data_IF_722579043834
#
_entry.id   IF_722579043834
#
_cell.length_a   1.000
_cell.length_b   1.000
_cell.length_c   1.000
_cell.angle_alpha   90.00
_cell.angle_beta   90.00
_cell.angle_gamma   90.00
#
_symmetry.space_group_name_H-M   'P 1'
#
loop_
_entity.id
_entity.type
_entity.pdbx_description
1 polymer ?
#
# COMPACT_ATOMS: atom_id res chain seq x y z
N UNK A 1 68.54 74.57 36.15
CA UNK A 1 69.58 74.27 36.81
C UNK A 1 69.54 72.54 36.85
N UNK A 2 70.76 72.30 36.15
CA UNK A 2 72.03 71.87 36.64
C UNK A 2 72.11 70.92 37.38
N UNK A 3 72.69 69.46 36.86
CA UNK A 3 73.51 69.43 36.78
C UNK A 3 74.05 67.60 36.11
N UNK A 4 74.90 67.87 35.70
CA UNK A 4 75.81 66.73 34.96
C UNK A 4 76.86 65.85 35.58
N UNK A 5 77.15 64.66 35.90
CA UNK A 5 78.47 63.68 35.81
C UNK A 5 78.35 62.49 36.28
N UNK A 6 79.21 61.96 36.33
CA UNK A 6 80.05 61.36 34.94
C UNK A 6 80.91 59.98 34.52
N UNK A 7 81.39 59.96 33.10
CA UNK A 7 81.70 58.58 33.03
C UNK A 7 82.46 57.65 33.30
N UNK A 8 82.37 56.33 33.61
CA UNK A 8 83.70 55.77 33.66
C UNK A 8 83.71 54.38 33.03
N UNK A 9 84.70 54.62 32.03
CA UNK A 9 84.87 52.76 31.13
C UNK A 9 84.76 51.87 31.70
N UNK A 10 84.81 50.87 31.50
CA UNK A 10 85.61 49.30 32.21
C UNK A 10 85.41 48.55 30.87
N UNK A 11 86.45 48.36 30.21
CA UNK A 11 86.86 46.91 29.00
C UNK A 11 86.94 45.91 30.07
N UNK A 12 85.71 44.80 29.71
CA UNK A 12 86.12 43.64 30.34
C UNK A 12 86.02 42.81 28.90
N UNK A 13 86.85 42.31 28.70
CA UNK A 13 87.22 40.75 27.50
C UNK A 13 86.45 39.57 27.78
N UNK A 14 85.26 39.28 26.83
CA UNK A 14 84.42 37.84 26.60
C UNK A 14 84.61 37.25 25.71
N UNK A 15 85.26 36.01 26.18
CA UNK A 15 85.84 34.98 25.33
C UNK A 15 84.29 34.12 24.46
N UNK A 16 84.79 34.31 23.22
CA UNK A 16 83.99 33.73 22.24
C UNK A 16 83.76 32.52 22.39
N UNK A 17 82.53 31.35 23.43
CA UNK A 17 82.05 30.47 23.12
C UNK A 17 81.59 29.90 21.88
N UNK A 18 81.86 29.26 20.59
CA UNK A 18 81.06 28.65 19.75
C UNK A 18 80.41 27.42 20.23
N UNK A 19 78.68 27.69 20.45
CA UNK A 19 77.77 26.79 20.39
C UNK A 19 77.30 26.07 19.36
N UNK A 20 77.72 24.92 19.17
CA UNK A 20 77.76 24.37 18.15
C UNK A 20 76.07 23.77 17.58
N UNK A 21 75.50 24.04 16.35
CA UNK A 21 73.88 23.91 16.14
C UNK A 21 73.80 22.39 16.46
N UNK A 22 73.17 21.79 17.49
CA UNK A 22 72.63 20.84 17.28
C UNK A 22 71.56 20.28 16.92
N UNK A 23 71.64 19.64 15.24
CA UNK A 23 70.71 19.05 14.78
C UNK A 23 69.26 18.88 15.67
N UNK A 24 68.19 19.81 15.61
CA UNK A 24 67.17 19.31 16.24
C UNK A 24 66.31 17.97 15.68
N UNK A 25 67.06 16.57 16.02
CA UNK A 25 66.06 15.89 15.68
C UNK A 25 64.27 16.05 15.70
N UNK A 26 64.02 16.39 14.81
CA UNK A 26 62.09 16.17 14.35
C UNK A 26 61.69 14.87 15.49
N UNK A 27 60.77 15.32 16.09
CA UNK A 27 60.08 14.48 17.23
C UNK A 27 59.51 13.48 16.03
N UNK A 28 59.33 12.57 16.07
CA UNK A 28 58.91 10.86 15.90
C UNK A 28 57.41 11.52 15.13
N UNK A 29 57.12 11.60 13.81
CA UNK A 29 55.86 11.87 13.18
C UNK A 29 54.88 10.24 13.90
N UNK A 30 54.51 10.52 14.93
CA UNK A 30 53.31 9.59 15.43
C UNK A 30 52.58 9.01 14.13
N UNK A 31 52.62 8.09 13.74
CA UNK A 31 51.85 7.45 12.19
C UNK A 31 50.35 7.31 12.92
N UNK A 32 49.33 8.21 12.43
CA UNK A 32 47.85 7.17 12.85
C UNK A 32 47.76 5.96 12.43
N UNK A 33 47.02 5.23 13.88
CA UNK A 33 46.66 3.99 12.98
C UNK A 33 44.94 4.37 11.95
N UNK A 34 44.69 3.24 11.39
CA UNK A 34 43.86 3.93 10.65
C UNK A 34 42.82 2.57 9.95
N UNK A 35 41.57 2.53 10.67
CA UNK A 35 40.93 1.07 10.28
C UNK A 35 40.82 1.37 8.36
N UNK A 36 41.38 0.55 7.75
CA UNK A 36 40.55 0.54 6.12
C UNK A 36 39.83 -1.10 5.66
N UNK A 37 38.97 -0.85 4.72
CA UNK A 37 37.87 -1.89 4.25
C UNK A 37 38.42 -1.80 2.96
N UNK A 38 38.73 -3.23 2.27
CA UNK A 38 38.30 -3.37 0.79
C UNK A 38 37.36 -3.32 -0.23
N UNK A 39 36.96 -2.21 -1.12
CA UNK A 39 36.08 -1.54 -1.56
C UNK A 39 35.65 -3.36 -2.64
N UNK A 40 34.33 -3.66 -2.17
CA UNK A 40 33.53 -4.86 -2.73
C UNK A 40 32.99 -4.48 -3.96
N UNK A 41 32.90 -5.55 -4.66
CA UNK A 41 32.62 -5.60 -6.46
C UNK A 41 31.17 -6.62 -5.61
N UNK A 42 30.03 -6.47 -6.33
CA UNK A 42 29.04 -6.92 -5.56
C UNK A 42 27.61 -6.75 -6.61
N UNK A 43 27.08 -7.82 -7.01
CA UNK A 43 25.54 -7.29 -7.71
C UNK A 43 25.29 -7.07 -6.73
N UNK A 44 24.33 -5.80 -6.83
CA UNK A 44 22.72 -5.42 -6.10
C UNK A 44 21.68 -5.14 -6.04
N UNK A 45 20.65 -5.84 -6.29
CA UNK A 45 19.30 -4.83 -6.53
C UNK A 45 18.77 -3.70 -6.34
N UNK A 46 18.54 -3.10 -7.56
CA UNK A 46 18.21 -1.52 -7.27
C UNK A 46 16.29 -1.60 -6.91
N UNK A 47 16.36 -1.01 -6.09
CA UNK A 47 14.56 -0.65 -5.88
C UNK A 47 14.26 0.75 -5.93
N UNK A 48 12.98 1.11 -6.27
CA UNK A 48 12.26 1.86 -6.30
C UNK A 48 10.97 1.94 -5.27
N UNK A 49 10.91 3.20 -4.86
CA UNK A 49 9.68 3.25 -4.02
C UNK A 49 8.80 4.45 -4.20
N UNK A 50 7.68 3.64 -4.53
CA UNK A 50 6.62 4.57 -4.82
C UNK A 50 5.93 4.56 -3.45
N UNK A 51 4.84 5.89 -3.17
CA UNK A 51 4.38 5.93 -1.80
C UNK A 51 2.78 5.30 -2.37
N UNK A 52 2.12 4.50 -1.98
CA UNK A 52 0.54 4.26 -2.43
C UNK A 52 -0.37 4.06 -1.10
N UNK A 53 -1.30 3.81 -1.32
CA UNK A 53 -2.30 3.56 -0.01
C UNK A 53 -3.35 2.52 -0.24
N UNK A 54 -3.43 1.84 0.45
CA UNK A 54 -4.03 0.12 1.03
C UNK A 54 -5.94 0.66 1.06
N UNK A 55 -6.31 -0.75 -0.08
CA UNK A 55 -7.73 -0.36 0.00
C UNK A 55 -8.03 -2.43 0.44
N UNK A 56 -9.18 -2.52 0.99
CA UNK A 56 -9.48 -3.44 1.06
C UNK A 56 -9.97 -4.26 -0.24
N UNK A 57 -9.46 -5.46 -0.30
CA UNK A 57 -9.71 -6.83 -1.58
C UNK A 57 -11.49 -6.39 -2.36
N UNK A 58 -11.85 -6.40 -1.27
CA UNK A 58 -13.66 -5.66 -1.67
C UNK A 58 -14.27 -4.76 -0.03
N UNK A 59 -14.56 -3.74 -0.95
CA UNK A 59 -14.99 -2.74 -0.18
C UNK A 59 -16.26 -2.64 -0.45
N UNK A 60 -17.48 -3.07 0.48
CA UNK A 60 -18.76 -2.91 -0.15
C UNK A 60 -19.69 -1.99 0.94
N UNK A 61 -20.26 -0.89 -0.04
CA UNK A 61 -20.63 -0.39 1.02
C UNK A 61 -22.35 -0.26 1.55
N UNK A 62 -22.76 -0.72 2.68
CA UNK A 62 -24.04 -0.80 3.00
C UNK A 62 -25.10 0.32 3.13
N UNK A 63 -26.15 -0.32 1.95
CA UNK A 63 -26.69 0.81 1.53
C UNK A 63 -28.29 0.29 1.51
N UNK A 64 -29.03 1.17 2.82
CA UNK A 64 -30.69 0.58 2.70
C UNK A 64 -31.59 0.63 1.29
N UNK A 65 -31.81 -0.22 1.51
CA UNK A 65 -32.77 -0.38 -0.14
C UNK A 65 -34.23 0.12 0.00
N UNK A 66 -34.91 0.16 1.40
CA UNK A 66 -36.16 0.54 1.95
C UNK A 66 -35.68 1.59 2.74
N UNK A 67 -36.61 2.67 3.24
CA UNK A 67 -36.99 3.49 3.86
C UNK A 67 -37.57 3.63 5.22
N UNK A 68 -36.95 4.19 6.57
CA UNK A 68 -37.50 3.60 7.75
C UNK A 68 -36.98 3.97 8.94
N UNK A 69 -37.64 3.50 10.22
CA UNK A 69 -36.37 3.87 11.56
C UNK A 69 -35.60 2.55 11.73
N UNK A 70 -33.81 2.72 11.97
CA UNK A 70 -33.07 1.49 12.51
C UNK A 70 -34.22 1.32 13.72
N UNK A 71 -34.22 0.28 13.87
CA UNK A 71 -35.40 -0.65 15.02
C UNK A 71 -33.85 -1.65 15.68
N UNK A 72 -32.57 -2.15 15.19
CA UNK A 72 -31.36 -2.80 15.97
C UNK A 72 -30.43 -2.40 14.97
N UNK A 73 -29.17 -2.26 15.98
CA UNK A 73 -27.78 -3.19 15.35
C UNK A 73 -27.69 -4.69 15.89
N UNK A 74 -26.97 -4.99 15.13
CA UNK A 74 -27.05 -7.06 15.45
C UNK A 74 -25.14 -7.21 15.17
N UNK A 75 -24.27 -6.54 15.03
CA UNK A 75 -23.08 -6.66 15.42
C UNK A 75 -22.15 -5.83 16.28
N UNK A 76 -21.20 -5.65 16.65
CA UNK A 76 -19.94 -4.95 17.20
C UNK A 76 -18.82 -3.72 16.52
N UNK A 77 -18.81 -2.84 16.13
CA UNK A 77 -17.61 -2.11 15.33
C UNK A 77 -16.95 -2.41 15.13
N UNK A 78 -15.99 -2.91 13.76
CA UNK A 78 -14.74 -3.21 14.09
C UNK A 78 -14.72 -4.74 13.94
N UNK A 79 -15.78 -5.73 14.54
CA UNK A 79 -16.14 -7.06 14.47
C UNK A 79 -15.87 -7.75 13.00
N UNK A 80 -15.32 -8.69 13.06
CA UNK A 80 -15.79 -9.62 11.64
C UNK A 80 -17.33 -9.88 11.66
N UNK A 81 -17.54 -10.03 10.20
CA UNK A 81 -19.23 -10.39 9.97
C UNK A 81 -19.02 -11.59 8.69
N UNK A 82 -19.81 -12.33 8.49
CA UNK A 82 -20.06 -13.63 7.62
C UNK A 82 -21.03 -13.01 6.65
N UNK A 83 -21.07 -13.31 5.57
CA UNK A 83 -21.60 -13.09 4.36
C UNK A 83 -23.08 -13.73 4.72
N UNK A 84 -24.48 -13.16 4.44
CA UNK A 84 -25.69 -12.95 5.33
C UNK A 84 -25.63 -13.13 6.45
N UNK A 85 -25.05 -12.85 7.20
CA UNK A 85 -24.94 -12.23 9.05
C UNK A 85 -25.72 -10.54 9.34
N UNK A 86 -27.38 -10.56 9.22
CA UNK A 86 -27.91 -9.68 10.01
C UNK A 86 -27.14 -9.07 10.68
N UNK A 87 -27.18 -7.16 9.90
CA UNK A 87 -26.54 -6.31 10.35
C UNK A 87 -27.74 -5.00 11.02
N UNK A 88 -28.65 -4.78 10.35
CA UNK A 88 -29.73 -3.67 11.04
C UNK A 88 -30.52 -4.38 10.66
N UNK A 89 -31.77 -4.23 11.66
CA UNK A 89 -33.55 -3.75 11.29
C UNK A 89 -33.90 -2.90 11.06
N UNK A 90 -34.16 -2.40 10.18
CA UNK A 90 -35.63 -1.72 9.65
C UNK A 90 -36.79 -1.88 10.25
N UNK A 91 -37.93 -0.85 10.86
CA UNK A 91 -38.94 -0.94 10.73
C UNK A 91 -39.65 -1.86 9.97
N UNK A 92 -40.17 -3.12 9.70
CA UNK A 92 -40.57 -3.84 9.67
C UNK A 92 -42.38 -3.88 9.18
N UNK A 93 -43.16 -2.95 9.83
CA UNK A 93 -44.59 -3.07 10.33
C UNK A 93 -45.43 -2.59 9.40
N UNK A 94 -45.04 -1.52 8.56
CA UNK A 94 -45.43 -1.01 7.35
C UNK A 94 -45.07 -2.01 6.24
N UNK A 95 -44.06 -2.15 5.99
CA UNK A 95 -43.85 -3.10 4.84
C UNK A 95 -44.52 -5.03 5.36
N UNK A 96 -44.45 -5.49 6.29
CA UNK A 96 -45.38 -6.18 6.80
C UNK A 96 -47.25 -6.00 6.50
N UNK A 97 -47.53 -5.15 6.76
CA UNK A 97 -48.75 -4.90 6.42
C UNK A 97 -49.36 -4.82 4.95
N UNK A 98 -48.33 -4.38 4.11
CA UNK A 98 -48.18 -4.69 2.60
C UNK A 98 -48.47 -5.74 2.05
N UNK A 99 -47.30 -6.74 2.89
CA UNK A 99 -47.41 -8.42 2.54
C UNK A 99 -49.08 -8.61 2.65
N UNK A 100 -49.18 -8.35 4.06
CA UNK A 100 -50.80 -9.13 4.29
C UNK A 100 -52.10 -8.14 3.42
N UNK A 101 -51.94 -6.80 3.08
CA UNK A 101 -53.28 -6.95 2.20
C UNK A 101 -52.91 -7.38 0.85
N UNK A 102 -51.73 -7.86 0.04
CA UNK A 102 -51.53 -8.89 -1.00
C UNK A 102 -51.50 -9.78 -0.76
N UNK A 103 -52.01 -10.50 0.08
CA UNK A 103 -52.24 -12.27 0.52
C UNK A 103 -53.50 -12.18 0.41
N UNK A 104 -54.42 -11.08 1.09
CA UNK A 104 -55.53 -11.00 1.18
C UNK A 104 -56.21 -10.88 -0.84
N UNK A 105 -55.51 -9.97 -1.48
CA UNK A 105 -55.90 -9.63 -2.97
C UNK A 105 -55.58 -11.49 -3.34
N UNK A 106 -54.57 -12.10 -2.95
CA UNK A 106 -54.21 -13.73 -3.47
C UNK A 106 -55.14 -14.33 -3.35
N UNK A 107 -55.91 -14.49 -2.18
CA UNK A 107 -56.70 -15.13 -1.66
C UNK A 107 -58.38 -14.83 -2.46
N UNK A 108 -58.70 -13.68 -2.65
CA UNK A 108 -59.63 -13.25 -3.14
C UNK A 108 -59.48 -13.79 -5.13
N UNK A 109 -58.40 -13.70 -5.27
CA UNK A 109 -58.16 -13.98 -6.67
C UNK A 109 -58.28 -15.49 -6.78
N UNK A 110 -57.78 -16.37 -6.30
CA UNK A 110 -58.16 -17.62 -6.07
C UNK A 110 -59.57 -18.37 -5.89
N UNK A 111 -60.05 -17.58 -4.62
CA UNK A 111 -61.79 -17.45 -4.93
C UNK A 111 -62.19 -17.61 -6.44
N UNK A 112 -61.95 -16.81 -6.70
CA UNK A 112 -62.46 -16.02 -8.38
C UNK A 112 -62.00 -17.38 -9.07
N UNK A 113 -61.06 -17.40 -9.26
CA UNK A 113 -60.81 -18.44 -10.35
C UNK A 113 -61.39 -19.51 -10.17
N UNK A 114 -61.60 -20.53 -8.40
CA UNK A 114 -62.51 -21.35 -8.04
C UNK A 114 -63.66 -21.11 -8.77
N UNK A 115 -64.36 -20.63 -8.43
CA UNK A 115 -65.51 -20.16 -8.89
C UNK A 115 -66.12 -20.14 -10.71
N UNK A 116 -64.67 -19.75 -11.39
CA UNK A 116 -64.74 -19.86 -13.08
C UNK A 116 -64.59 -21.00 -13.20
N UNK A 117 -64.08 -21.84 -12.43
CA UNK A 117 -63.50 -22.98 -12.76
C UNK A 117 -64.79 -23.90 -12.45
N UNK A 118 -65.59 -23.45 -11.73
CA UNK A 118 -66.60 -24.67 -11.45
C UNK A 118 -68.00 -24.47 -12.53
N UNK A 119 -67.88 -22.63 -12.95
CA UNK A 119 -68.45 -22.51 -14.02
C UNK A 119 -68.47 -23.37 -15.13
N UNK A 120 -67.55 -23.12 -16.00
CA UNK A 120 -66.27 -23.92 -16.59
C UNK A 120 -67.10 -25.27 -16.44
N UNK A 121 -66.88 -25.78 -15.69
CA UNK A 121 -66.87 -27.76 -15.26
C UNK A 121 -68.01 -28.11 -15.27
N UNK A 122 -69.13 -27.02 -15.06
CA UNK A 122 -70.89 -27.26 -15.27
C UNK A 122 -70.92 -27.11 -17.04
N UNK A 123 -70.62 -26.08 -17.83
CA UNK A 123 -70.56 -25.11 -19.07
C UNK A 123 -70.21 -26.66 -19.91
N UNK A 124 -68.86 -27.21 -19.99
CA UNK A 124 -68.22 -28.04 -20.76
C UNK A 124 -68.97 -29.26 -20.79
N UNK A 125 -69.79 -30.03 -20.30
CA UNK A 125 -70.38 -30.95 -20.96
C UNK A 125 -71.96 -31.27 -21.40
N UNK A 126 -72.42 -29.74 -20.85
CA UNK A 126 -73.65 -29.39 -21.31
C UNK A 126 -73.49 -28.69 -22.95
N UNK A 127 -72.06 -27.97 -23.48
CA UNK A 127 -72.27 -27.65 -24.14
C UNK A 127 -71.57 -28.99 -25.34
N UNK A 128 -70.92 -30.55 -24.94
CA UNK A 128 -70.74 -31.57 -25.67
C UNK A 128 -72.10 -32.02 -25.89
N UNK A 129 -72.82 -32.11 -25.02
CA UNK A 129 -74.47 -32.79 -25.27
C UNK A 129 -75.21 -31.06 -26.60
N UNK A 130 -74.83 -30.89 -26.88
CA UNK A 130 -75.70 -29.47 -27.75
C UNK A 130 -76.72 -28.48 -26.88
N UNK A 131 -76.75 -28.81 -25.54
CA UNK A 131 -77.55 -27.98 -24.56
C UNK A 131 -77.15 -26.99 -24.53
N UNK A 132 -75.78 -26.07 -24.54
CA UNK A 132 -75.50 -24.61 -24.78
C UNK A 132 -74.91 -24.72 -26.05
N UNK A 133 -74.86 -23.70 -26.54
CA UNK A 133 -74.11 -22.67 -27.56
C UNK A 133 -72.24 -22.94 -27.76
N UNK A 134 -71.42 -23.33 -28.99
CA UNK A 134 -70.37 -22.95 -28.80
C UNK A 134 -69.85 -21.14 -28.10
N UNK A 135 -70.18 -20.45 -28.16
CA UNK A 135 -70.23 -19.18 -28.15
C UNK A 135 -70.24 -19.27 -26.34
N UNK A 136 -71.05 -19.71 -25.51
CA UNK A 136 -71.00 -20.03 -24.20
C UNK A 136 -70.29 -20.86 -23.85
N UNK A 137 -69.74 -22.20 -24.02
CA UNK A 137 -68.32 -22.21 -24.02
C UNK A 137 -66.83 -21.76 -24.74
N UNK A 138 -67.03 -21.17 -25.21
CA UNK A 138 -65.69 -20.13 -25.28
C UNK A 138 -65.82 -18.89 -24.49
N UNK A 139 -67.08 -18.07 -24.03
CA UNK A 139 -67.01 -17.39 -22.86
C UNK A 139 -66.54 -18.10 -21.78
N UNK A 140 -67.35 -18.84 -21.35
CA UNK A 140 -66.54 -19.33 -20.10
C UNK A 140 -65.34 -19.84 -19.76
N UNK A 141 -64.51 -20.64 -20.68
CA UNK A 141 -63.39 -20.93 -20.97
C UNK A 141 -62.63 -19.25 -20.96
N UNK A 142 -62.51 -18.25 -21.28
CA UNK A 142 -62.15 -16.83 -21.58
C UNK A 142 -62.39 -16.06 -20.01
N UNK A 143 -63.59 -16.51 -19.34
CA UNK A 143 -63.63 -15.90 -18.62
C UNK A 143 -62.65 -16.90 -17.21
N UNK A 144 -62.43 -18.39 -17.39
CA UNK A 144 -61.53 -18.74 -16.54
C UNK A 144 -60.21 -18.23 -16.43
N UNK A 145 -59.97 -18.09 -18.13
CA UNK A 145 -58.57 -17.70 -17.77
C UNK A 145 -58.22 -16.45 -17.55
N UNK A 146 -58.98 -15.59 -17.80
CA UNK A 146 -58.70 -14.33 -17.33
C UNK A 146 -58.82 -14.29 -15.79
N UNK A 147 -60.01 -15.12 -14.78
CA UNK A 147 -59.77 -15.08 -13.49
C UNK A 147 -58.02 -16.02 -13.07
N UNK A 148 -57.80 -16.96 -13.90
CA UNK A 148 -55.97 -16.88 -13.84
C UNK A 148 -54.83 -16.39 -14.03
N UNK A 149 -55.00 -15.12 -14.76
CA UNK A 149 -54.39 -14.31 -15.12
C UNK A 149 -54.63 -13.24 -14.09
N UNK A 150 -55.73 -13.20 -13.52
CA UNK A 150 -55.47 -11.92 -12.63
C UNK A 150 -54.97 -12.47 -11.12
N UNK A 151 -55.09 -13.39 -10.78
CA UNK A 151 -54.59 -14.62 -9.94
C UNK A 151 -53.11 -14.26 -10.14
N UNK A 152 -52.33 -14.29 -11.47
CA UNK A 152 -51.03 -14.36 -11.40
C UNK A 152 -50.43 -12.97 -11.46
N UNK A 153 -51.40 -11.68 -11.64
CA UNK A 153 -51.00 -10.23 -11.27
C UNK A 153 -50.94 -10.68 -9.57
N UNK A 154 -52.33 -10.72 -9.12
CA UNK A 154 -52.27 -10.96 -7.48
C UNK A 154 -50.87 -11.59 -7.05
N UNK A 155 -50.05 -12.91 -7.35
CA UNK A 155 -49.20 -13.41 -6.90
C UNK A 155 -47.96 -12.41 -7.43
N UNK A 156 -47.75 -11.76 -8.28
CA UNK A 156 -46.26 -10.96 -8.67
C UNK A 156 -46.57 -10.04 -7.73
N UNK A 157 -47.95 -9.08 -7.59
CA UNK A 157 -47.54 -8.06 -6.21
C UNK A 157 -47.29 -8.52 -4.91
N UNK A 158 -48.13 -10.10 -4.43
CA UNK A 158 -47.71 -10.44 -3.48
C UNK A 158 -45.68 -10.52 -3.39
N UNK A 159 -45.10 -11.08 -4.31
CA UNK A 159 -43.81 -11.56 -4.33
C UNK A 159 -43.43 -10.08 -4.17
N UNK A 160 -43.59 -8.97 -4.88
CA UNK A 160 -43.22 -7.68 -4.56
C UNK A 160 -43.18 -6.93 -3.42
N UNK A 161 -44.42 -7.19 -2.58
CA UNK A 161 -44.15 -6.88 -0.91
C UNK A 161 -43.30 -7.81 -0.45
N UNK A 162 -43.27 -8.72 -1.11
CA UNK A 162 -42.34 -9.96 0.25
C UNK A 162 -40.94 -9.62 -0.20
N UNK A 163 -40.80 -9.25 -1.45
CA UNK A 163 -38.98 -8.92 -1.35
C UNK A 163 -38.88 -7.34 -0.77
N UNK A 164 -39.92 -6.54 -0.94
CA UNK A 164 -39.64 -5.60 0.41
C UNK A 164 -39.30 -5.25 1.54
N UNK A 165 -40.50 -6.23 1.91
CA UNK A 165 -40.20 -6.83 3.85
C UNK A 165 -38.37 -7.48 3.71
N UNK A 166 -38.46 -8.40 2.75
CA UNK A 166 -37.19 -8.27 2.85
C UNK A 166 -35.45 -7.93 3.05
N UNK A 167 -35.66 -6.31 2.71
CA UNK A 167 -35.09 -5.30 2.20
C UNK A 167 -34.82 -4.59 3.51
N UNK A 168 -35.49 -5.10 4.64
CA UNK A 168 -35.84 -4.37 6.22
C UNK A 168 -34.57 -4.96 6.87
N UNK A 169 -34.46 -6.13 6.56
CA UNK A 169 -33.36 -7.13 6.92
C UNK A 169 -32.18 -6.76 6.34
N UNK A 170 -31.16 -5.80 7.12
CA UNK A 170 -29.74 -5.33 5.87
C UNK A 170 -28.58 -6.47 6.30
N UNK A 171 -28.37 -7.32 5.75
CA UNK A 171 -27.60 -8.40 6.20
C UNK A 171 -26.07 -8.03 5.23
N UNK A 172 -24.89 -8.88 5.69
CA UNK A 172 -23.52 -8.60 5.01
C UNK A 172 -23.80 -9.00 3.78
N UNK A 173 -22.86 -8.43 2.28
CA UNK A 173 -23.03 -9.66 1.39
C UNK A 173 -21.77 -9.70 1.13
N UNK A 174 -20.55 -9.96 2.07
CA UNK A 174 -19.17 -10.50 1.91
C UNK A 174 -19.26 -11.18 3.72
N UNK A 175 -18.26 -11.83 3.19
CA UNK A 175 -16.84 -12.01 4.77
C UNK A 175 -15.65 -10.62 4.92
N UNK A 176 -15.91 -10.13 5.92
CA UNK A 176 -15.06 -9.36 6.09
C UNK A 176 -15.13 -8.67 7.94
N UNK A 177 -14.80 -7.18 7.49
CA UNK A 177 -14.53 -6.60 8.79
C UNK A 177 -15.80 -5.75 8.69
N UNK A 178 -16.56 -5.19 9.48
CA UNK A 178 -17.78 -4.25 9.40
C UNK A 178 -17.04 -2.80 10.33
N UNK A 179 -17.14 -1.51 9.56
CA UNK A 179 -16.87 -0.30 9.91
C UNK A 179 -17.53 0.30 11.20
N UNK A 180 -17.31 1.22 11.55
CA UNK A 180 -18.01 2.46 12.07
C UNK A 180 -19.63 2.39 11.47
N UNK A 181 -20.42 2.37 12.44
CA UNK A 181 -21.87 2.77 12.16
C UNK A 181 -22.21 4.37 11.91
N UNK A 182 -22.57 4.74 10.90
CA UNK A 182 -22.96 6.27 10.83
C UNK A 182 -24.31 6.64 11.12
N UNK A 183 -24.89 5.49 11.67
CA UNK A 183 -26.60 5.44 12.39
C UNK A 183 -26.13 4.98 13.68
N UNK A 184 -27.53 5.15 14.04
CA UNK A 184 -27.98 4.95 15.76
C UNK A 184 -29.41 4.05 15.70
N UNK A 185 -29.70 3.49 16.55
CA UNK A 185 -31.25 2.86 16.29
C UNK A 185 -31.88 3.75 16.45
N UNK A 186 -32.97 4.30 16.07
CA UNK A 186 -34.16 5.86 16.04
C UNK A 186 -33.37 6.31 15.02
N UNK A 187 -32.89 6.20 14.37
CA UNK A 187 -32.48 6.98 13.17
C UNK A 187 -33.16 6.30 12.01
N UNK A 188 -33.70 7.34 11.02
CA UNK A 188 -34.54 7.17 9.63
C UNK A 188 -33.38 7.22 8.43
N UNK A 189 -33.31 5.72 7.93
CA UNK A 189 -32.79 5.55 6.94
C UNK A 189 -33.37 5.53 5.35
N UNK A 190 -32.55 5.84 4.26
CA UNK A 190 -33.23 5.73 2.80
C UNK A 190 -32.50 5.86 1.80
N UNK A 191 -32.69 6.03 0.65
CA UNK A 191 -32.27 6.45 -0.79
C UNK A 191 -32.01 7.58 -0.91
N UNK A 192 -31.00 8.50 0.24
CA UNK A 192 -30.61 9.94 -0.01
C UNK A 192 -30.83 10.35 1.63
N UNK A 193 -30.61 9.67 2.70
CA UNK A 193 -30.13 10.28 3.73
C UNK A 193 -28.51 9.86 3.96
N UNK A 194 -28.20 10.72 4.52
CA UNK A 194 -26.43 10.79 4.62
C UNK A 194 -25.39 10.27 3.31
N UNK A 195 -26.00 10.42 2.02
CA UNK A 195 -24.97 10.21 0.95
C UNK A 195 -25.47 8.54 1.07
N UNK A 196 -26.06 8.08 1.24
CA UNK A 196 -26.82 6.84 1.69
C UNK A 196 -26.54 5.72 1.71
N UNK A 197 -24.91 5.59 2.18
CA UNK A 197 -23.87 4.37 2.97
C UNK A 197 -23.90 4.60 4.45
N UNK A 198 -24.55 3.66 5.14
CA UNK A 198 -24.77 3.41 6.70
C UNK A 198 -23.50 3.22 7.37
N UNK A 199 -23.18 2.05 6.11
CA UNK A 199 -21.71 1.44 7.01
C UNK A 199 -21.05 0.94 5.61
N UNK A 200 -19.76 0.53 5.82
CA UNK A 200 -18.73 -0.49 4.93
C UNK A 200 -18.60 -2.07 5.14
N UNK A 201 -18.04 -2.90 4.85
CA UNK A 201 -17.98 -4.01 5.10
C UNK A 201 -16.83 -4.05 4.65
N UNK A 202 -15.27 -4.26 4.95
CA UNK A 202 -14.14 -4.67 4.25
C UNK A 202 -13.27 -5.66 4.14
N UNK A 203 -13.02 -6.86 3.07
CA UNK A 203 -12.51 -8.19 2.85
C UNK A 203 -11.11 -8.13 3.43
N UNK A 204 -10.30 -8.25 4.26
CA UNK A 204 -9.09 -8.09 5.01
C UNK A 204 -8.32 -9.45 4.71
N UNK A 205 -8.73 -10.27 4.21
CA UNK A 205 -8.34 -11.57 3.52
C UNK A 205 -6.76 -11.26 2.63
N UNK A 206 -7.07 -10.19 1.68
CA UNK A 206 -6.12 -9.73 0.72
C UNK A 206 -6.15 -7.94 0.34
N UNK A 207 -5.21 -7.30 0.48
CA UNK A 207 -5.32 -5.94 0.66
C UNK A 207 -4.71 -5.40 -0.82
N UNK A 208 -5.38 -4.57 -1.73
CA UNK A 208 -4.88 -3.86 -3.13
C UNK A 208 -4.47 -2.60 -2.48
N UNK A 209 -3.22 -2.54 -2.99
CA UNK A 209 -2.60 -1.40 -3.13
C UNK A 209 -2.05 -0.44 -3.98
N UNK A 210 -2.58 1.01 -4.07
CA UNK A 210 -2.59 1.80 -5.25
C UNK A 210 -1.87 2.56 -5.15
N UNK A 211 -1.19 2.92 -6.02
CA UNK A 211 0.11 3.58 -6.20
C UNK A 211 0.29 4.33 -7.72
N UNK A 212 0.83 5.38 -7.43
CA UNK A 212 1.07 6.33 -8.72
C UNK A 212 2.60 6.14 -9.49
N UNK A 213 2.81 5.45 -10.20
CA UNK A 213 4.20 5.76 -11.12
C UNK A 213 4.33 6.46 -12.37
N UNK A 214 5.28 7.52 -12.22
CA UNK A 214 5.64 8.43 -13.20
C UNK A 214 5.39 7.28 -14.94
N UNK A 215 5.00 8.32 -16.23
CA UNK A 215 5.17 7.97 -17.42
C UNK A 215 6.86 7.18 -17.31
N UNK A 216 8.03 8.29 -17.39
CA UNK A 216 8.96 7.71 -17.19
C UNK A 216 9.36 7.03 -16.93
N UNK A 217 9.01 6.33 -15.50
CA UNK A 217 9.85 5.17 -14.74
C UNK A 217 9.05 4.04 -15.16
N UNK A 218 7.68 4.20 -16.08
CA UNK A 218 7.00 3.13 -16.57
C UNK A 218 7.95 2.82 -18.02
N UNK A 219 8.43 3.90 -18.65
CA UNK A 219 9.24 3.47 -19.88
C UNK A 219 10.48 2.59 -19.62
N UNK A 220 11.14 3.32 -18.65
CA UNK A 220 12.44 2.67 -18.13
C UNK A 220 12.03 1.07 -18.07
N UNK A 221 10.73 0.57 -16.91
CA UNK A 221 10.42 -0.69 -16.82
C UNK A 221 10.12 -1.43 -17.85
N UNK A 222 9.27 -1.12 -19.28
CA UNK A 222 8.99 -1.98 -20.44
C UNK A 222 10.28 -1.79 -20.65
N UNK A 223 11.32 -1.13 -21.11
CA UNK A 223 12.54 -1.21 -21.75
C UNK A 223 13.32 -2.33 -21.26
N UNK A 224 13.49 -2.14 -20.36
CA UNK A 224 14.39 -3.32 -18.78
C UNK A 224 13.56 -4.92 -19.13
N UNK A 225 12.07 -4.92 -19.18
CA UNK A 225 11.35 -6.36 -18.67
C UNK A 225 12.04 -6.63 -20.42
N UNK A 226 11.70 -5.67 -21.63
CA UNK A 226 11.93 -6.47 -22.69
C UNK A 226 13.67 -6.78 -23.03
N UNK A 227 14.95 -6.33 -22.03
CA UNK A 227 15.81 -6.73 -22.30
C UNK A 227 16.10 -8.60 -21.55
N UNK A 228 15.24 -8.13 -20.28
CA UNK A 228 15.45 -9.25 -19.19
C UNK A 228 14.14 -10.21 -18.89
N UNK A 229 13.74 -11.52 -19.52
CA UNK A 229 13.25 -12.09 -19.16
C UNK A 229 12.53 -12.30 -17.59
N UNK A 230 13.79 -12.36 -16.73
CA UNK A 230 13.84 -12.51 -15.25
C UNK A 230 12.90 -11.50 -14.55
N UNK A 231 12.70 -9.92 -15.07
CA UNK A 231 11.86 -9.00 -15.00
C UNK A 231 10.66 -9.19 -15.23
N UNK A 232 10.27 -10.12 -16.27
CA UNK A 232 8.91 -10.18 -16.73
C UNK A 232 8.30 -10.86 -15.75
N UNK A 233 8.99 -11.57 -15.33
CA UNK A 233 8.35 -12.44 -13.70
C UNK A 233 8.09 -11.35 -12.63
N UNK A 234 8.76 -10.47 -12.56
CA UNK A 234 8.94 -9.38 -11.73
C UNK A 234 7.34 -8.99 -11.23
N UNK A 235 6.51 -9.15 -12.01
CA UNK A 235 4.89 -9.25 -11.26
C UNK A 235 4.59 -9.68 -9.57
N UNK A 236 6.11 -10.37 -9.29
CA UNK A 236 6.03 -11.10 -8.04
C UNK A 236 7.03 -10.42 -7.34
N UNK A 237 7.19 -10.41 -6.25
CA UNK A 237 8.26 -9.70 -5.34
C UNK A 237 8.35 -8.83 -4.98
N UNK A 238 6.99 -8.20 -5.03
CA UNK A 238 6.78 -6.55 -4.38
C UNK A 238 6.72 -6.59 -2.94
N UNK A 239 8.03 -5.82 -2.40
CA UNK A 239 7.87 -5.49 -1.21
C UNK A 239 7.04 -4.32 -0.65
N UNK A 240 6.43 -4.27 0.76
CA UNK A 240 5.73 -3.31 1.04
C UNK A 240 6.25 -2.43 2.24
N UNK A 241 6.69 -1.50 2.44
CA UNK A 241 7.31 -0.61 3.62
C UNK A 241 6.08 -0.23 4.31
N UNK A 242 5.82 -0.59 5.75
CA UNK A 242 5.02 0.50 6.68
C UNK A 242 5.24 1.92 6.92
N UNK A 243 4.59 2.46 7.82
CA UNK A 243 4.47 3.57 7.93
C UNK A 243 5.69 3.75 8.94
N UNK A 244 5.99 2.85 9.66
CA UNK A 244 7.27 2.59 10.51
C UNK A 244 8.77 2.58 10.14
N UNK A 245 8.27 2.72 8.74
CA UNK A 245 9.88 2.03 7.86
C UNK A 245 10.02 0.61 7.84
N UNK A 246 9.29 -0.65 8.66
CA UNK A 246 9.36 -1.92 8.40
C UNK A 246 9.32 -2.76 7.14
N UNK A 247 9.68 -3.91 6.60
CA UNK A 247 9.44 -4.33 5.42
C UNK A 247 7.99 -5.01 5.77
N UNK A 248 6.96 -5.38 5.30
CA UNK A 248 5.92 -6.33 5.54
C UNK A 248 6.16 -7.96 5.39
N UNK A 249 6.01 -8.66 6.06
CA UNK A 249 6.33 -9.90 5.45
C UNK A 249 6.06 -11.02 4.55
N UNK A 250 4.66 -10.50 3.91
CA UNK A 250 4.76 -10.83 2.32
C UNK A 250 4.65 -10.37 1.65
N UNK A 251 4.85 -10.66 0.47
CA UNK A 251 5.05 -10.30 -0.73
C UNK A 251 4.00 -10.06 -1.75
N UNK A 252 3.92 -8.83 -2.56
CA UNK A 252 2.78 -8.42 -3.49
C UNK A 252 3.13 -9.03 -4.81
N UNK A 253 2.00 -8.95 -5.91
CA UNK A 253 2.08 -8.96 -6.82
C UNK A 253 1.58 -8.06 -7.78
N UNK A 254 1.84 -7.44 -8.69
CA UNK A 254 1.29 -6.29 -9.74
C UNK A 254 -0.21 -7.12 -10.27
N UNK A 255 -0.84 -6.68 -10.23
CA UNK A 255 -2.33 -6.88 -10.03
C UNK A 255 -3.24 -6.14 -11.82
N UNK A 256 -3.11 -4.96 -11.68
CA UNK A 256 -3.37 -4.51 -12.49
C UNK A 256 -2.63 -3.30 -13.03
N UNK A 257 -2.67 -2.60 -14.16
CA UNK A 257 -1.82 -0.97 -14.17
C UNK A 257 -3.56 -0.46 -14.88
N UNK A 258 -3.73 0.69 -14.74
CA UNK A 258 -4.73 1.75 -15.14
C UNK A 258 -4.86 1.71 -17.07
N UNK A 259 -5.98 2.03 -17.42
CA UNK A 259 -5.74 1.90 -19.10
C UNK A 259 -5.35 3.65 -19.82
N UNK A 260 -5.38 4.46 -18.10
CA UNK A 260 -5.39 5.99 -18.74
C UNK A 260 -4.18 6.38 -17.99
N UNK A 261 -3.23 7.32 -18.46
CA UNK A 261 -2.17 8.57 -17.68
C UNK A 261 -3.02 9.61 -17.11
N UNK A 262 -2.78 9.77 -15.91
CA UNK A 262 -3.56 10.84 -15.66
C UNK A 262 -2.70 12.53 -16.18
N UNK A 263 -3.27 13.44 -16.86
CA UNK A 263 -2.71 14.45 -17.79
C UNK A 263 -2.49 15.48 -16.65
N UNK A 264 -3.13 15.51 -15.36
CA UNK A 264 -2.20 16.02 -14.54
C UNK A 264 -1.39 16.14 -14.22
N UNK A 265 -0.87 14.66 -13.56
CA UNK A 265 0.48 14.25 -12.77
C UNK A 265 1.55 13.43 -13.69
N UNK A 266 0.44 13.37 -14.59
CA UNK A 266 1.74 12.61 -15.92
C UNK A 266 2.44 11.32 -15.40
N UNK A 267 1.40 10.51 -14.60
CA UNK A 267 1.49 9.18 -14.02
C UNK A 267 -0.08 8.12 -14.26
N UNK A 268 0.71 7.08 -14.20
CA UNK A 268 -0.26 5.85 -14.07
C UNK A 268 -0.56 5.28 -12.96
N UNK A 269 -1.94 5.20 -12.38
CA UNK A 269 -2.14 4.08 -11.15
C UNK A 269 -2.05 2.75 -11.80
N UNK A 270 -1.10 2.28 -10.69
CA UNK A 270 -0.72 0.90 -10.99
C UNK A 270 -1.42 0.25 -9.50
N UNK A 271 -2.50 -0.98 -9.49
CA UNK A 271 -2.49 -1.96 -8.54
C UNK A 271 -1.88 -3.39 -7.79
N UNK A 272 -1.35 -3.19 -6.96
CA UNK A 272 -0.90 -4.53 -6.55
C UNK A 272 -1.75 -5.33 -4.97
N UNK A 273 -1.60 -6.41 -5.10
CA UNK A 273 -2.47 -7.40 -4.11
C UNK A 273 -0.82 -8.21 -3.56
N UNK A 274 -1.39 -7.93 -2.09
CA UNK A 274 -0.69 -8.30 -0.58
C UNK A 274 -1.39 -9.37 -0.12
N UNK A 275 -1.13 -10.78 0.18
CA UNK A 275 -2.14 -11.56 1.34
C UNK A 275 -1.97 -10.51 2.58
N UNK A 276 -2.89 -11.17 3.32
CA UNK A 276 -2.89 -10.31 5.00
C UNK A 276 -3.69 -11.14 5.90
N UNK A 277 -2.79 -12.42 6.18
CA UNK A 277 -3.22 -13.67 6.95
C UNK A 277 -3.85 -13.12 8.26
N UNK A 278 -2.47 -12.16 8.47
CA UNK A 278 -2.78 -11.62 9.87
C UNK A 278 -3.27 -10.81 10.15
N UNK A 279 -4.14 -10.05 8.82
CA UNK A 279 -4.72 -8.68 9.13
C UNK A 279 -4.37 -7.75 9.85
N UNK A 280 -3.00 -7.36 9.49
CA UNK A 280 -2.35 -6.50 10.60
C UNK A 280 -2.19 -5.27 9.33
N UNK A 281 -2.83 -5.01 7.79
CA UNK A 281 -2.88 -4.67 7.22
C UNK A 281 -4.39 -3.92 7.27
N UNK A 282 -4.34 -2.49 7.11
CA UNK A 282 -6.13 -2.09 7.53
C UNK A 282 -6.08 -1.28 5.83
N UNK A 283 -7.85 -0.90 5.17
CA UNK A 283 -8.09 -0.20 4.43
C UNK A 283 -7.66 1.38 4.65
N UNK A 284 -7.16 1.93 3.97
CA UNK A 284 -6.63 3.48 3.98
C UNK A 284 -5.53 3.85 4.79
N UNK A 285 -4.42 3.05 4.92
CA UNK A 285 -2.93 3.16 5.60
C UNK A 285 -2.19 3.50 4.55
N UNK A 286 -1.21 5.00 4.51
CA UNK A 286 0.05 4.84 3.87
C UNK A 286 0.73 4.17 3.16
N UNK A 287 1.57 3.53 2.64
CA UNK A 287 2.51 2.87 2.28
C UNK A 287 3.24 2.94 0.91
N UNK A 288 4.65 2.53 1.35
CA UNK A 288 5.26 2.72 0.27
C UNK A 288 5.58 1.39 -0.32
N UNK A 289 5.31 1.17 -1.68
CA UNK A 289 5.87 0.08 -2.73
C UNK A 289 6.75 -0.29 -3.09
N UNK A 290 8.00 -1.39 -2.71
CA UNK A 290 9.19 -1.23 -2.94
C UNK A 290 9.59 -1.93 -3.99
N UNK A 291 9.66 -1.44 -5.24
CA UNK A 291 9.60 -2.09 -6.20
C UNK A 291 11.12 -2.81 -7.32
N UNK A 292 11.72 -4.18 -7.07
CA UNK A 292 12.93 -4.11 -7.56
C UNK A 292 12.64 -3.53 -9.12
N UNK A 293 13.56 -2.62 -9.83
CA UNK A 293 13.66 -2.02 -10.96
C UNK A 293 15.00 -2.38 -11.86
N UNK A 294 15.63 -2.67 -11.22
CA UNK A 294 17.34 -3.17 -11.42
C UNK A 294 17.70 -3.67 -10.94
N UNK A 295 19.09 -4.44 -11.84
CA UNK A 295 20.33 -5.13 -10.87
C UNK A 295 21.43 -4.41 -11.01
N UNK A 296 22.17 -3.96 -10.04
CA UNK A 296 23.75 -2.99 -10.80
C UNK A 296 24.61 -3.94 -10.81
N UNK A 297 25.03 -4.55 -11.68
CA UNK A 297 25.91 -5.68 -11.92
C UNK A 297 27.43 -5.06 -11.39
N UNK A 298 28.41 -5.60 -10.89
CA UNK A 298 29.37 -5.15 -10.40
C UNK A 298 29.36 -3.88 -10.02
N UNK A 299 28.74 -3.79 -8.85
CA UNK A 299 28.06 -2.46 -8.58
C UNK A 299 29.75 -2.25 -6.85
N UNK A 300 30.49 -1.30 -7.23
CA UNK A 300 31.75 -1.39 -6.40
C UNK A 300 31.01 -0.42 -4.52
N UNK A 301 30.89 -1.41 -3.84
CA UNK A 301 30.45 -0.55 -2.43
C UNK A 301 31.43 -0.51 -1.42
N UNK A 302 31.42 0.86 -0.41
CA UNK A 302 31.69 0.98 0.31
C UNK A 302 31.23 1.58 1.64
N UNK A 303 31.69 1.22 2.80
CA UNK A 303 30.52 1.60 3.95
C UNK A 303 30.75 2.83 4.35
N UNK A 304 28.80 3.13 4.21
CA UNK A 304 28.62 4.77 4.75
C UNK A 304 29.96 5.83 5.57
N UNK A 305 30.06 4.56 6.36
CA UNK A 305 31.27 5.16 7.04
C UNK A 305 32.39 6.17 6.53
N UNK A 306 33.13 5.69 5.60
CA UNK A 306 33.91 5.62 4.41
C UNK A 306 33.88 7.08 3.54
N UNK A 307 32.89 7.35 3.44
CA UNK A 307 31.89 8.49 2.65
C UNK A 307 31.49 9.81 3.75
N UNK A 308 32.43 10.61 3.07
CA UNK A 308 32.59 12.20 3.85
C UNK A 308 31.65 12.93 3.11
N UNK A 309 30.52 13.60 3.29
CA UNK A 309 29.61 14.47 2.71
C UNK A 309 30.02 15.89 2.98
N UNK A 310 31.21 16.74 2.43
CA UNK A 310 30.70 18.12 2.42
C UNK A 310 29.71 18.90 1.13
N UNK A 311 28.84 19.45 2.05
CA UNK A 311 27.90 20.25 0.98
C UNK A 311 27.37 18.98 0.24
N UNK A 312 26.90 18.96 -1.19
CA UNK A 312 27.01 18.08 -2.16
C UNK A 312 28.42 17.67 -2.97
N UNK A 313 29.27 17.62 -2.35
CA UNK A 313 30.13 17.05 -2.74
C UNK A 313 30.93 15.12 -1.85
N UNK A 314 30.73 14.10 -2.33
CA UNK A 314 31.02 13.07 -1.95
C UNK A 314 32.49 12.57 -2.05
N UNK A 315 33.40 12.43 -1.10
CA UNK A 315 34.54 11.75 -1.27
C UNK A 315 35.04 10.79 -0.19
N UNK A 316 35.88 9.74 -0.80
CA UNK A 316 36.32 8.93 -0.05
C UNK A 316 37.82 8.97 0.40
N UNK A 317 38.71 8.40 1.29
CA UNK A 317 40.17 8.70 1.25
C UNK A 317 40.19 7.18 0.68
N UNK A 318 41.32 7.54 -0.17
CA UNK A 318 41.85 5.98 -0.54
C UNK A 318 43.19 5.68 -0.41
N UNK A 319 43.82 5.18 -0.11
CA UNK A 319 44.89 4.47 0.68
C UNK A 319 46.08 3.89 -0.53
N UNK A 320 47.31 4.76 -0.69
CA UNK A 320 48.06 4.40 -2.01
C UNK A 320 48.80 3.30 -1.53
N UNK A 321 49.97 2.89 -2.44
CA UNK A 321 51.04 2.15 -2.09
C UNK A 321 51.74 2.70 -1.00
N UNK A 322 52.49 3.90 -1.00
CA UNK A 322 53.31 4.67 0.09
C UNK A 322 52.59 4.56 1.67
N UNK A 323 50.78 4.00 2.17
CA UNK A 323 50.49 4.13 3.06
C UNK A 323 50.16 5.46 3.50
N UNK A 324 50.19 6.32 2.21
CA UNK A 324 49.02 7.92 2.25
C UNK A 324 47.85 7.74 2.18
N UNK A 325 46.85 8.58 2.70
CA UNK A 325 45.70 8.80 2.35
C UNK A 325 45.35 9.97 1.06
N UNK A 326 44.91 9.27 0.36
CA UNK A 326 44.49 10.63 -0.60
C UNK A 326 42.89 10.93 -0.87
N UNK A 327 42.18 12.08 -0.57
CA UNK A 327 41.05 12.36 -0.99
C UNK A 327 40.51 12.41 -1.94
N UNK A 328 40.02 11.39 -2.20
CA UNK A 328 39.33 10.92 -4.10
C UNK A 328 37.99 11.68 -4.38
N UNK A 329 37.02 12.42 -4.98
CA UNK A 329 35.67 12.57 -5.21
C UNK A 329 35.14 11.84 -5.85
N UNK A 330 33.81 10.98 -5.45
CA UNK A 330 33.53 10.12 -5.59
C UNK A 330 32.30 10.50 -6.64
N UNK A 331 31.19 9.79 -7.53
CA UNK A 331 29.80 10.30 -7.33
C UNK A 331 29.18 8.13 -6.71
N UNK A 332 28.46 8.90 -6.06
CA UNK A 332 27.85 7.55 -4.39
C UNK A 332 25.97 7.42 -5.49
N UNK A 333 26.01 6.59 -5.76
CA UNK A 333 24.68 5.99 -6.09
C UNK A 333 23.39 5.46 -5.23
N UNK A 334 22.79 4.71 -5.28
CA UNK A 334 22.34 4.59 -3.73
C UNK A 334 22.50 3.42 -2.47
N UNK A 335 22.05 3.93 -1.93
CA UNK A 335 22.47 3.17 -0.26
C UNK A 335 21.16 2.05 -0.29
N UNK A 336 22.48 0.68 -0.32
CA UNK A 336 22.31 -0.94 0.03
C UNK A 336 22.74 -0.95 1.66
N UNK A 337 22.15 -1.13 2.77
CA UNK A 337 21.76 -1.50 4.01
C UNK A 337 23.06 -0.43 4.92
N UNK A 338 24.48 -0.54 5.00
CA UNK A 338 25.06 0.17 5.52
C UNK A 338 26.07 0.50 4.43
N UNK A 339 25.59 -0.34 3.28
CA UNK A 339 26.78 0.85 2.30
C UNK A 339 26.79 1.63 1.43
N UNK A 340 27.53 2.38 0.79
CA UNK A 340 27.18 3.15 -0.54
C UNK A 340 27.45 2.49 -1.75
N UNK A 341 26.68 2.04 -2.87
CA UNK A 341 27.24 2.18 -3.80
C UNK A 341 28.13 3.15 -4.76
N UNK A 342 29.62 2.78 -5.56
CA UNK A 342 30.01 4.36 -5.51
C UNK A 342 29.51 4.04 -7.43
N UNK A 343 29.71 4.74 -8.11
CA UNK A 343 29.24 4.94 -9.66
C UNK A 343 30.74 5.16 -9.88
N UNK A 344 31.55 5.82 -9.99
CA UNK A 344 32.56 6.33 -10.28
C UNK A 344 33.61 6.96 -9.12
N UNK A 345 35.17 7.05 -9.07
CA UNK A 345 35.78 7.26 -8.30
C UNK A 345 36.42 6.16 -7.18
N UNK A 346 36.37 5.10 -7.17
CA UNK A 346 36.44 3.69 -6.69
C UNK A 346 36.56 2.53 -7.65
N UNK A 347 37.65 1.79 -7.30
CA UNK A 347 37.67 0.51 -8.41
C UNK A 347 37.66 -0.24 -7.40
N UNK A 348 37.20 -1.48 -7.75
CA UNK A 348 36.71 -3.08 -7.00
C UNK A 348 38.31 -3.58 -6.02
N UNK A 349 38.39 -3.80 -5.06
CA UNK A 349 39.64 -4.06 -4.34
C UNK A 349 40.34 -2.52 -3.41
N UNK A 350 40.31 -1.53 -3.86
CA UNK A 350 40.99 -0.38 -3.55
C UNK A 350 40.68 -0.44 -1.86
N UNK A 351 41.61 0.00 -1.26
CA UNK A 351 41.85 -0.23 0.18
C UNK A 351 41.13 1.53 0.66
N UNK A 352 39.98 1.41 1.20
CA UNK A 352 39.15 2.75 1.30
C UNK A 352 39.37 2.48 3.27
N UNK A 353 39.83 3.90 3.42
CA UNK A 353 39.95 4.64 5.02
C UNK A 353 38.56 5.03 5.48
N UNK A 354 38.45 4.25 7.00
CA UNK A 354 36.90 4.75 7.85
C UNK A 354 37.80 5.69 8.80
N UNK A 355 37.41 6.49 7.93
CA UNK A 355 38.05 7.88 8.91
C UNK A 355 37.23 8.96 9.74
N UNK A 356 35.85 8.62 9.71
CA UNK A 356 34.87 9.55 10.26
C UNK A 356 34.60 10.80 9.42
N UNK A 357 34.46 11.86 10.61
CA UNK A 357 35.19 13.37 10.64
C UNK A 357 36.35 13.37 10.55
N UNK A 358 37.32 12.73 11.27
CA UNK A 358 39.06 13.17 11.42
C UNK A 358 39.77 13.70 10.15
N UNK A 359 40.35 14.69 10.57
CA UNK A 359 41.24 15.34 9.37
C UNK A 359 42.22 14.68 9.62
N UNK A 360 42.47 13.59 8.71
CA UNK A 360 44.10 13.22 8.27
C UNK A 360 44.47 14.13 7.39
N UNK A 361 46.11 14.38 8.27
CA UNK A 361 47.39 15.26 6.98
C UNK A 361 47.65 14.36 5.73
N UNK A 362 47.00 14.28 4.42
CA UNK A 362 47.70 13.99 3.62
C UNK A 362 49.13 13.38 3.37
N UNK A 363 49.73 14.37 3.76
CA UNK A 363 51.36 14.54 4.13
C UNK A 363 51.78 13.32 4.50
N UNK A 364 51.11 12.50 5.92
CA UNK A 364 51.93 11.73 6.65
C UNK A 364 51.00 10.46 6.55
N UNK A 365 52.19 9.27 6.09
CA UNK A 365 51.86 7.77 6.23
C UNK A 365 50.97 7.63 7.20
N UNK A 366 50.40 6.66 6.81
CA UNK A 366 49.00 5.70 8.37
C UNK A 366 50.00 4.59 8.28
N UNK A 367 49.34 3.87 9.69
CA UNK A 367 49.58 2.36 10.00
C UNK A 367 48.01 2.08 9.31
N UNK A 368 47.92 1.41 8.30
CA UNK A 368 46.56 0.25 7.93
C UNK A 368 46.52 -0.79 8.52
N UNK A 369 45.18 -0.48 9.08
CA UNK A 369 44.40 -1.78 9.93
C UNK A 369 43.61 -2.79 9.87
N UNK A 370 43.92 -3.79 8.87
CA UNK A 370 42.62 -3.78 8.11
C UNK A 370 40.73 -4.58 8.62
N UNK A 371 40.24 -3.85 8.39
CA UNK A 371 38.76 -4.19 8.71
C UNK A 371 38.25 -5.49 7.84
N UNK A 372 37.90 -6.66 8.63
CA UNK A 372 36.93 -7.16 8.08
C UNK A 372 35.93 -6.96 8.06
N UNK A 373 34.84 -6.12 6.74
CA UNK A 373 33.15 -5.40 6.61
C UNK A 373 32.63 -6.84 5.85
N UNK A 374 31.83 -7.22 6.86
CA UNK A 374 30.51 -7.85 5.88
C UNK A 374 29.24 -6.90 5.37
N UNK A 375 29.77 -6.83 3.64
CA UNK A 375 28.49 -6.16 3.02
C UNK A 375 27.29 -6.40 2.47
N UNK A 376 26.95 -7.90 3.65
CA UNK A 376 26.01 -8.84 2.93
C UNK A 376 25.05 -8.24 4.57
N UNK A 377 25.44 -7.14 5.20
CA UNK A 377 24.64 -6.43 6.51
C UNK A 377 23.51 -5.75 5.81
N UNK A 378 22.04 -6.18 5.18
CA UNK A 378 21.34 -5.16 5.44
C UNK A 378 20.78 -4.88 6.39
N UNK A 379 20.80 -3.30 6.79
CA UNK A 379 20.33 -3.40 8.32
C UNK A 379 18.89 -3.36 8.38
N UNK A 380 18.57 -4.67 9.47
CA UNK A 380 17.59 -5.40 9.44
C UNK A 380 17.70 -4.64 11.16
N UNK A 381 17.11 -3.54 11.31
CA UNK A 381 16.58 -3.42 12.92
C UNK A 381 15.63 -2.26 12.55
#
# INVERSE_FOLDING_TARGET
MMRAIPITLAASLVPLLFTGCGEKKAPPVLQPEVSVVAAAQRSVPVFSEFVGQTYGQEDIQIIPRVEGWITGIHFKEGDAVRKGQLLYTIDDLPTRSKVDAAAGEVARAETMVANKKADLDRVVPLAAMNALSKRDLDAANAAYDAALAELQVAQAKMQTASIELGYTEITSPIDGVIGISKVLVGDYVGKGTLGGAINTVSSLGGMRVRFPVSETDLLRFRKRAEADSSLRATGQGIQLVLADGSLYGEEGRIDLADRSIDPGTGSILIQAVFPNPQRSLRPGQSVKVRVRTDQADNAVMVPQRAVNQLQNLYSVYLLNDSNKVVMTPVKVGQRVGENWVITEGVKPGQKVALVGNALIDPRVPVIPKPLEWDYAKTSGN
#
